data_IF_172841702686
#
_entry.id   IF_172841702686
#
_cell.length_a   1.000
_cell.length_b   1.000
_cell.length_c   1.000
_cell.angle_alpha   90.00
_cell.angle_beta   90.00
_cell.angle_gamma   90.00
#
_symmetry.space_group_name_H-M   'P 1'
#
loop_
_entity.id
_entity.type
_entity.pdbx_description
1 polymer ?
#
# COMPACT_ATOMS: atom_id res chain seq x y z
N UNK A 1 -42.76 37.97 -17.79
CA UNK A 1 -41.18 38.45 -17.92
C UNK A 1 -40.79 37.10 -16.66
N UNK A 2 -40.87 35.55 -17.27
CA UNK A 2 -40.92 34.45 -16.66
C UNK A 2 -39.66 33.98 -16.59
N UNK A 3 -39.31 33.75 -15.22
CA UNK A 3 -37.83 32.96 -15.09
C UNK A 3 -37.64 31.86 -15.05
N UNK A 4 -37.10 31.06 -15.87
CA UNK A 4 -36.81 29.71 -16.09
C UNK A 4 -36.25 29.22 -15.49
N UNK A 5 -36.09 28.19 -14.65
CA UNK A 5 -35.49 27.30 -13.48
C UNK A 5 -34.80 26.27 -14.24
N UNK A 6 -33.49 26.42 -14.09
CA UNK A 6 -32.74 25.17 -15.24
C UNK A 6 -32.98 23.67 -14.19
N UNK A 7 -33.52 22.74 -14.81
CA UNK A 7 -34.41 21.45 -14.18
C UNK A 7 -32.71 20.72 -14.82
N UNK A 8 -31.98 20.59 -13.12
CA UNK A 8 -30.81 19.40 -13.51
C UNK A 8 -31.67 18.14 -13.54
N UNK A 9 -31.78 17.43 -14.66
CA UNK A 9 -31.96 15.83 -15.07
C UNK A 9 -31.77 14.94 -13.99
N UNK A 10 -32.25 14.65 -13.38
CA UNK A 10 -31.90 13.40 -12.46
C UNK A 10 -31.94 12.19 -13.05
N UNK A 11 -30.81 11.49 -13.80
CA UNK A 11 -31.00 10.29 -14.36
C UNK A 11 -30.98 9.24 -13.56
N UNK A 12 -32.40 8.43 -13.12
CA UNK A 12 -32.84 6.72 -12.47
C UNK A 12 -32.64 6.14 -13.56
N UNK A 13 -31.68 4.68 -13.03
CA UNK A 13 -31.88 3.64 -13.57
C UNK A 13 -32.04 2.35 -12.68
N UNK A 14 -33.12 1.66 -13.10
CA UNK A 14 -33.55 0.83 -11.87
C UNK A 14 -32.60 -0.57 -12.71
N UNK A 15 -32.41 -1.80 -11.82
CA UNK A 15 -31.51 -2.53 -12.03
C UNK A 15 -32.19 -4.10 -11.53
N UNK A 16 -33.02 -4.59 -12.55
CA UNK A 16 -32.83 -6.83 -12.48
C UNK A 16 -31.44 -7.14 -12.61
N UNK A 17 -31.56 -8.24 -11.63
CA UNK A 17 -30.16 -9.19 -11.11
C UNK A 17 -30.86 -10.76 -11.43
N UNK A 18 -29.90 -10.93 -13.05
CA UNK A 18 -30.37 -12.95 -12.79
C UNK A 18 -29.28 -13.27 -12.54
N UNK A 19 -29.58 -15.04 -11.41
CA UNK A 19 -28.33 -14.83 -10.56
C UNK A 19 -27.90 -16.19 -11.64
N UNK A 20 -26.62 -16.46 -12.16
CA UNK A 20 -25.80 -17.31 -12.45
C UNK A 20 -24.39 -17.23 -13.09
N UNK A 21 -22.99 -17.11 -12.23
CA UNK A 21 -22.12 -17.01 -12.24
C UNK A 21 -21.61 -16.20 -13.15
N UNK A 22 -22.28 -14.60 -13.51
CA UNK A 22 -22.26 -13.61 -14.24
C UNK A 22 -20.75 -12.76 -13.85
N UNK A 23 -20.05 -11.65 -14.23
CA UNK A 23 -19.27 -11.11 -13.80
C UNK A 23 -20.03 -10.20 -13.36
N UNK A 24 -19.47 -9.61 -11.49
CA UNK A 24 -20.60 -8.36 -11.10
C UNK A 24 -19.91 -6.86 -12.09
N UNK A 25 -20.45 -6.55 -12.61
CA UNK A 25 -20.05 -5.09 -12.87
C UNK A 25 -20.85 -4.34 -12.41
N UNK A 26 -19.91 -3.92 -11.55
CA UNK A 26 -20.56 -2.55 -10.23
C UNK A 26 -20.44 -1.67 -11.16
N UNK A 27 -21.61 -1.30 -11.36
CA UNK A 27 -21.88 0.13 -11.64
C UNK A 27 -21.44 1.66 -10.46
N UNK A 28 -20.26 2.29 -10.63
CA UNK A 28 -19.77 3.01 -9.69
C UNK A 28 -18.23 3.84 -10.14
N UNK A 29 -17.83 4.62 -9.95
CA UNK A 29 -17.13 5.00 -10.35
C UNK A 29 -15.85 4.50 -11.53
N UNK A 30 -15.88 5.04 -12.73
CA UNK A 30 -14.72 5.16 -14.08
C UNK A 30 -13.22 4.97 -13.15
N UNK A 31 -13.07 3.96 -12.18
CA UNK A 31 -11.46 3.89 -12.11
C UNK A 31 -10.69 3.64 -13.48
N UNK A 32 -9.73 4.95 -13.45
CA UNK A 32 -8.96 4.95 -14.17
C UNK A 32 -7.85 3.21 -14.17
N UNK A 33 -8.25 2.38 -14.94
CA UNK A 33 -7.12 1.34 -14.23
C UNK A 33 -5.25 1.19 -14.85
N UNK A 34 -5.37 2.05 -15.73
CA UNK A 34 -3.88 3.07 -15.96
C UNK A 34 -3.39 3.62 -15.35
N UNK A 35 -3.38 3.96 -14.50
CA UNK A 35 -3.32 5.02 -13.81
C UNK A 35 -2.23 4.38 -12.41
N UNK A 36 -1.11 4.51 -12.01
CA UNK A 36 -0.40 3.79 -11.34
C UNK A 36 -0.66 4.17 -9.78
N UNK A 37 -0.17 3.34 -8.86
CA UNK A 37 -0.09 3.73 -7.21
C UNK A 37 0.94 3.56 -6.71
N UNK A 38 1.24 4.02 -5.79
CA UNK A 38 2.73 3.72 -5.16
C UNK A 38 2.29 2.77 -3.96
N UNK A 39 2.84 1.57 -3.54
CA UNK A 39 2.89 0.86 -2.32
C UNK A 39 3.86 0.65 -1.20
N UNK A 40 3.99 0.81 -0.27
CA UNK A 40 4.87 0.84 0.56
C UNK A 40 4.51 -0.81 1.34
N UNK A 41 5.66 -1.64 2.00
CA UNK A 41 5.18 -3.03 2.91
C UNK A 41 6.48 -3.28 3.39
N UNK A 42 6.10 -4.05 4.41
CA UNK A 42 6.73 -4.14 5.77
C UNK A 42 6.46 -5.69 5.27
N UNK A 43 7.97 -6.70 5.19
CA UNK A 43 8.74 -8.16 4.60
C UNK A 43 9.24 -8.52 6.07
N UNK A 44 9.19 -9.55 6.15
CA UNK A 44 9.98 -11.06 6.29
C UNK A 44 10.13 -11.88 5.61
N UNK A 45 11.44 -11.91 5.42
CA UNK A 45 11.70 -13.12 4.34
C UNK A 45 11.89 -14.40 4.75
N UNK A 46 11.27 -15.88 3.88
CA UNK A 46 11.20 -17.32 4.64
C UNK A 46 12.50 -17.56 5.67
N UNK A 47 13.20 -16.92 4.38
CA UNK A 47 14.76 -17.00 5.23
C UNK A 47 15.16 -16.96 6.78
N UNK A 48 14.81 -15.25 6.88
CA UNK A 48 15.07 -15.06 8.12
C UNK A 48 14.01 -15.67 8.96
N UNK A 49 12.47 -15.67 8.11
CA UNK A 49 11.79 -16.45 9.59
C UNK A 49 12.57 -18.08 9.86
N UNK A 50 12.68 -18.74 9.00
CA UNK A 50 13.74 -20.00 8.87
C UNK A 50 14.46 -20.19 10.07
N UNK A 51 15.35 -18.99 10.15
CA UNK A 51 16.18 -18.73 11.00
C UNK A 51 15.37 -18.11 12.80
N UNK A 52 14.15 -18.05 12.69
CA UNK A 52 14.06 -17.36 13.53
C UNK A 52 14.79 -15.93 13.72
N UNK A 53 15.66 -15.50 12.78
CA UNK A 53 16.17 -14.03 13.05
C UNK A 53 15.25 -12.87 12.60
N UNK A 54 14.57 -11.88 13.64
CA UNK A 54 13.58 -11.05 13.58
C UNK A 54 14.57 -10.00 12.49
N UNK A 55 14.42 -10.10 11.23
CA UNK A 55 14.98 -9.19 10.70
C UNK A 55 14.12 -8.89 9.49
N UNK A 56 13.80 -7.36 9.16
CA UNK A 56 12.75 -6.89 8.56
C UNK A 56 13.04 -6.34 7.27
N UNK A 57 12.59 -6.27 6.33
CA UNK A 57 12.62 -5.61 5.09
C UNK A 57 11.52 -4.45 5.12
N UNK A 58 11.58 -3.52 4.44
CA UNK A 58 10.85 -2.05 4.10
C UNK A 58 11.14 -2.38 2.52
N UNK A 59 9.91 -2.34 2.02
CA UNK A 59 10.15 -1.66 0.45
C UNK A 59 9.30 -1.50 -0.31
N UNK A 60 9.34 -0.81 -1.58
CA UNK A 60 8.12 -0.21 -2.41
C UNK A 60 7.70 -1.43 -4.03
N UNK A 61 6.42 -0.85 -4.40
CA UNK A 61 6.47 -0.94 -5.82
C UNK A 61 5.32 0.25 -6.13
N UNK A 62 5.57 0.52 -7.63
CA UNK A 62 4.79 1.83 -7.88
C UNK A 62 3.64 0.64 -9.15
N UNK A 63 2.53 0.49 -9.06
CA UNK A 63 1.66 -0.46 -10.46
C UNK A 63 0.41 0.38 -10.71
N UNK A 64 0.11 -0.48 -10.96
CA UNK A 64 -1.70 0.37 -11.84
C UNK A 64 -2.33 -1.00 -10.81
N UNK A 65 -3.45 -0.55 -10.43
CA UNK A 65 -4.68 -0.65 -9.15
C UNK A 65 -5.15 -2.59 -9.88
N UNK A 66 -4.02 -3.62 -9.22
CA UNK A 66 -5.26 -4.76 -9.29
C UNK A 66 -5.58 -5.66 -8.18
N UNK A 67 -5.90 -6.89 -8.27
CA UNK A 67 -6.18 -7.63 -6.96
C UNK A 67 -4.90 -8.19 -6.32
N UNK A 68 -3.70 -7.78 -7.08
CA UNK A 68 -2.23 -8.53 -6.68
C UNK A 68 -1.40 -7.44 -6.46
N UNK A 69 -0.47 -7.21 -6.22
CA UNK A 69 0.93 -6.10 -5.52
C UNK A 69 1.99 -7.40 -6.70
N UNK A 70 2.14 -7.36 -7.98
CA UNK A 70 3.05 -8.06 -8.46
C UNK A 70 4.79 -8.24 -8.36
N UNK A 71 5.17 -7.41 -7.05
CA UNK A 71 6.16 -7.29 -6.38
C UNK A 71 6.51 -7.95 -5.19
N UNK A 72 5.84 -8.13 -4.57
CA UNK A 72 5.44 -9.02 -3.79
C UNK A 72 5.65 -10.89 -4.01
N UNK A 73 5.10 -10.64 -5.05
CA UNK A 73 5.24 -12.24 -5.78
C UNK A 73 6.93 -12.90 -5.73
N UNK A 74 7.40 -11.94 -5.86
CA UNK A 74 9.33 -12.13 -5.64
C UNK A 74 9.71 -12.93 -4.46
N UNK A 75 8.54 -12.29 -3.26
CA UNK A 75 9.30 -13.00 -2.11
C UNK A 75 9.09 -14.68 -1.70
N UNK A 76 9.72 -15.22 -1.95
CA UNK A 76 9.70 -16.54 -1.69
C UNK A 76 8.82 -16.98 -0.49
N UNK A 77 7.69 -18.28 -1.74
CA UNK A 77 6.68 -18.59 -0.32
C UNK A 77 6.99 -19.33 1.18
N UNK A 78 6.52 -18.64 1.74
CA UNK A 78 6.40 -18.92 3.13
C UNK A 78 7.22 -17.27 4.04
N UNK A 79 7.34 -16.36 3.32
CA UNK A 79 7.76 -15.06 3.44
C UNK A 79 6.81 -14.65 4.51
N UNK A 80 6.64 -13.46 5.32
CA UNK A 80 5.47 -12.70 6.12
C UNK A 80 5.62 -11.73 5.67
N UNK A 81 4.25 -11.07 5.21
CA UNK A 81 3.76 -9.56 4.37
C UNK A 81 3.09 -9.01 6.21
N UNK A 82 3.64 -7.97 6.76
CA UNK A 82 3.07 -7.49 8.12
C UNK A 82 2.64 -6.03 7.89
N UNK A 83 2.69 -5.50 6.45
CA UNK A 83 2.22 -3.90 6.42
C UNK A 83 2.34 -3.91 5.07
N UNK A 84 1.07 -3.69 4.19
CA UNK A 84 1.35 -2.87 2.88
C UNK A 84 -0.01 -1.88 2.97
N UNK A 85 0.45 -0.46 2.49
CA UNK A 85 -0.33 0.24 2.43
C UNK A 85 0.23 1.52 1.12
N UNK A 86 -0.82 1.48 0.72
CA UNK A 86 -1.11 2.46 -0.72
C UNK A 86 -0.66 3.72 -0.29
N UNK A 87 0.17 4.73 -1.65
CA UNK A 87 0.20 6.28 -1.50
C UNK A 87 0.41 6.67 -2.75
N UNK A 88 0.45 7.77 -2.88
CA UNK A 88 1.01 9.03 -4.67
C UNK A 88 2.21 7.74 -5.12
N UNK A 89 1.53 7.56 -6.33
CA UNK A 89 2.95 6.96 -6.98
C UNK A 89 4.24 7.84 -7.25
N UNK A 90 4.12 8.91 -7.45
CA UNK A 90 5.23 10.10 -7.14
C UNK A 90 6.01 10.48 -6.18
N UNK A 91 5.12 10.31 -4.70
CA UNK A 91 5.88 10.70 -3.72
C UNK A 91 6.28 9.18 -3.11
N UNK A 92 6.19 8.04 -3.57
CA UNK A 92 6.53 6.32 -3.32
C UNK A 92 8.17 5.81 -2.51
N UNK A 93 8.99 6.46 -3.74
CA UNK A 93 10.79 6.90 -3.60
C UNK A 93 10.71 7.54 -2.41
N UNK A 94 10.63 8.93 -2.29
CA UNK A 94 10.68 10.02 -1.08
C UNK A 94 9.97 8.93 0.15
N UNK A 95 8.94 8.77 0.28
CA UNK A 95 8.50 8.07 1.16
C UNK A 95 8.83 6.99 1.71
N UNK A 96 9.48 5.70 0.74
CA UNK A 96 10.78 4.73 1.49
C UNK A 96 11.79 5.52 2.02
N UNK A 97 12.01 6.50 1.36
CA UNK A 97 13.72 6.81 1.53
C UNK A 97 13.45 7.90 3.12
N UNK A 98 12.34 7.92 3.45
CA UNK A 98 12.04 8.77 4.80
C UNK A 98 11.85 7.77 6.06
N UNK A 99 11.59 6.65 5.71
CA UNK A 99 11.25 5.57 6.56
C UNK A 99 12.65 4.70 6.68
N UNK A 100 13.20 4.83 5.83
CA UNK A 100 14.54 3.97 5.83
C UNK A 100 15.56 4.93 6.77
N UNK A 101 15.51 5.93 6.50
CA UNK A 101 16.18 7.52 7.35
C UNK A 101 15.94 6.79 8.88
N UNK A 102 14.56 7.12 8.93
CA UNK A 102 14.08 7.09 10.33
C UNK A 102 14.72 5.27 11.08
N UNK A 103 14.49 4.40 10.03
CA UNK A 103 14.81 3.22 10.97
C UNK A 103 16.35 2.49 10.50
N UNK A 104 17.03 3.37 9.79
CA UNK A 104 18.30 3.73 10.02
C UNK A 104 18.77 4.20 11.55
N UNK A 105 18.40 5.40 11.87
CA UNK A 105 18.84 5.77 13.22
C UNK A 105 18.33 5.22 14.28
N UNK A 106 17.61 3.92 14.15
CA UNK A 106 16.71 3.52 15.20
C UNK A 106 17.14 1.96 15.27
N UNK A 107 17.32 1.06 14.30
CA UNK A 107 17.53 -0.46 14.53
C UNK A 107 18.85 -1.09 13.48
N UNK A 108 19.66 -1.58 14.09
CA UNK A 108 21.23 -1.74 13.51
C UNK A 108 20.16 -2.29 11.98
N UNK A 109 21.74 -2.58 11.42
CA UNK A 109 21.32 -3.08 9.84
C UNK A 109 21.21 -4.62 9.45
N UNK A 110 20.40 -5.29 8.54
CA UNK A 110 20.72 -6.52 8.61
C UNK A 110 21.90 -7.22 7.99
N UNK A 111 22.04 -8.41 7.52
CA UNK A 111 23.18 -8.70 7.11
C UNK A 111 23.22 -8.63 4.94
N UNK A 112 22.20 -8.15 4.63
CA UNK A 112 22.12 -7.97 3.10
C UNK A 112 22.21 -5.75 3.67
N UNK A 113 22.81 -5.76 4.57
CA UNK A 113 22.95 -3.34 4.81
C UNK A 113 21.55 -2.88 3.69
N UNK A 114 21.08 -1.80 3.98
CA UNK A 114 20.91 -0.83 3.43
C UNK A 114 19.08 -0.71 3.77
N UNK A 115 18.27 -1.95 3.68
CA UNK A 115 17.11 -2.12 3.44
C UNK A 115 16.49 -3.26 4.15
N UNK A 116 17.23 -4.01 5.05
CA UNK A 116 17.20 -4.71 6.22
C UNK A 116 17.65 -4.22 7.74
N UNK A 117 16.40 -4.62 8.35
CA UNK A 117 16.60 -4.00 9.75
C UNK A 117 16.57 -5.49 10.81
N UNK A 118 17.26 -5.22 11.71
CA UNK A 118 17.26 -5.81 12.90
C UNK A 118 16.50 -5.57 14.04
N UNK A 119 14.74 -5.54 14.05
CA UNK A 119 13.87 -5.38 15.03
C UNK A 119 12.96 -6.30 15.91
N UNK A 120 14.05 -6.53 17.14
CA UNK A 120 14.04 -8.00 17.73
C UNK A 120 12.66 -7.88 18.68
N UNK A 121 11.61 -7.23 18.98
CA UNK A 121 10.72 -7.32 19.75
C UNK A 121 9.20 -6.88 18.85
N UNK A 122 8.57 -7.53 19.28
CA UNK A 122 6.75 -7.35 18.73
C UNK A 122 6.74 -5.75 19.14
N UNK A 123 7.18 -5.49 20.20
CA UNK A 123 6.57 -3.75 20.52
C UNK A 123 7.18 -2.85 19.49
N UNK A 124 8.88 -3.31 19.39
CA UNK A 124 9.60 -2.82 17.97
C UNK A 124 8.89 -2.72 16.95
N UNK A 125 8.51 -3.52 16.46
CA UNK A 125 7.59 -4.28 15.14
C UNK A 125 6.39 -3.77 15.24
N UNK A 126 5.47 -3.38 16.40
CA UNK A 126 4.18 -2.35 16.22
C UNK A 126 4.80 -0.77 16.04
N UNK A 127 5.65 -0.87 16.46
CA UNK A 127 6.43 0.71 16.48
C UNK A 127 7.34 0.95 14.93
N UNK A 128 7.75 0.32 14.41
CA UNK A 128 7.93 0.09 12.52
C UNK A 128 6.98 0.55 12.12
N UNK A 129 5.83 -0.41 12.11
CA UNK A 129 4.29 0.08 11.83
C UNK A 129 3.86 1.55 11.70
N UNK A 130 3.94 1.60 13.18
CA UNK A 130 3.81 3.12 13.54
C UNK A 130 4.61 4.44 12.83
N UNK A 131 5.41 4.26 12.48
CA UNK A 131 6.49 4.92 11.76
C UNK A 131 6.18 5.18 10.66
N UNK A 132 6.05 4.29 9.66
CA UNK A 132 5.95 4.24 8.07
C UNK A 132 4.35 4.57 8.38
N UNK A 133 3.30 4.70 8.78
CA UNK A 133 1.93 4.58 8.87
C UNK A 133 1.89 6.46 8.85
N UNK A 134 3.00 6.60 9.50
CA UNK A 134 2.89 8.16 10.29
C UNK A 134 3.73 8.94 9.16
N UNK A 135 4.73 8.74 8.48
CA UNK A 135 5.31 9.00 7.11
C UNK A 135 4.38 9.53 5.96
N UNK A 136 3.50 8.15 5.45
CA UNK A 136 2.60 8.17 5.19
C UNK A 136 1.55 9.21 5.03
N UNK A 137 1.19 9.19 6.04
CA UNK A 137 0.08 10.69 6.71
C UNK A 137 0.72 11.87 6.00
N UNK A 138 1.97 12.25 6.85
CA UNK A 138 2.51 13.53 6.74
C UNK A 138 2.72 13.81 5.04
N UNK A 139 2.95 12.81 4.10
CA UNK A 139 2.37 13.15 2.67
C UNK A 139 1.71 13.15 1.93
N UNK A 140 0.58 12.69 2.55
CA UNK A 140 -0.93 12.56 2.09
C UNK A 140 -1.55 14.01 2.94
N UNK A 141 -0.69 14.34 4.19
CA UNK A 141 -1.04 15.68 4.16
C UNK A 141 -0.62 17.25 3.60
N UNK A 142 0.47 16.99 2.97
CA UNK A 142 1.02 17.72 1.88
C UNK A 142 0.23 17.68 0.50
N UNK A 143 -0.29 17.09 0.32
CA UNK A 143 -0.96 16.89 -0.67
C UNK A 143 -2.68 17.84 -1.00
N UNK A 144 -3.22 17.57 0.27
CA UNK A 144 -4.24 18.42 0.58
C UNK A 144 -4.58 20.06 0.49
#
# INVERSE_FOLDING_TARGET
>A
MSNEVNKVEEKTISIAVQQGQRRRIMKGMAYDIEEKHGYIYLVRTREFKSLNRPIYKVGRTSQCPDTRISRLHKYTKGSEIYLILQCHVDDVGLIEKDILEQFCHKWNPGPDGSEDFIIPTLTELLEAKRIIIRVLQTYEEKRL
#
